data_IF_589915423284
#
_entry.id   IF_589915423284
#
_cell.length_a   1.000
_cell.length_b   1.000
_cell.length_c   1.000
_cell.angle_alpha   90.00
_cell.angle_beta   90.00
_cell.angle_gamma   90.00
#
_symmetry.space_group_name_H-M   'P 1'
#
loop_
_entity.id
_entity.type
_entity.pdbx_description
1 polymer ?
#
# COMPACT_ATOMS: atom_id res chain seq x y z
N UNK A 1 23.15 -20.39 -19.60
CA UNK A 1 23.25 -21.41 -18.24
C UNK A 1 22.92 -19.83 -17.72
N UNK A 2 23.20 -18.64 -17.57
CA UNK A 2 23.18 -17.62 -16.77
C UNK A 2 21.61 -17.68 -16.30
N UNK A 3 20.59 -17.41 -16.81
CA UNK A 3 19.21 -17.34 -16.78
C UNK A 3 18.42 -18.37 -15.42
N UNK A 4 18.86 -19.33 -15.67
CA UNK A 4 18.32 -20.45 -14.81
C UNK A 4 18.72 -20.43 -13.32
N UNK A 5 19.87 -19.84 -13.06
CA UNK A 5 20.40 -19.45 -11.71
C UNK A 5 19.68 -17.71 -11.54
N UNK A 6 19.21 -17.32 -12.34
CA UNK A 6 18.53 -15.97 -11.79
C UNK A 6 17.86 -16.00 -11.63
N UNK A 7 16.44 -16.65 -12.69
CA UNK A 7 15.11 -17.48 -11.99
C UNK A 7 15.00 -18.02 -11.09
N UNK A 8 15.72 -19.11 -10.07
CA UNK A 8 16.21 -19.59 -8.62
C UNK A 8 16.51 -18.63 -7.84
N UNK A 9 17.44 -17.68 -8.48
CA UNK A 9 17.24 -16.59 -6.78
C UNK A 9 16.34 -15.77 -6.87
N UNK A 10 15.42 -15.22 -7.93
CA UNK A 10 14.43 -14.63 -7.67
C UNK A 10 13.48 -15.44 -6.84
N UNK A 11 13.31 -16.55 -7.42
CA UNK A 11 12.30 -17.57 -7.11
C UNK A 11 12.83 -17.68 -5.04
N UNK A 12 14.03 -18.09 -4.93
CA UNK A 12 14.72 -18.32 -3.77
C UNK A 12 14.50 -16.85 -2.71
N UNK A 13 14.74 -15.88 -3.46
CA UNK A 13 14.45 -14.06 -2.61
C UNK A 13 13.06 -14.33 -1.94
N UNK A 14 11.96 -14.60 -3.45
CA UNK A 14 10.77 -14.62 -3.35
C UNK A 14 10.11 -15.39 -2.41
N UNK A 15 10.86 -16.47 -2.41
CA UNK A 15 10.46 -17.52 -1.44
C UNK A 15 10.67 -17.14 -0.26
N UNK A 16 12.00 -16.40 0.26
CA UNK A 16 12.44 -15.91 1.45
C UNK A 16 11.57 -14.85 2.18
N UNK A 17 11.64 -13.58 1.25
CA UNK A 17 10.61 -12.80 1.75
C UNK A 17 8.67 -13.36 2.05
N UNK A 18 8.24 -14.15 1.11
CA UNK A 18 7.38 -14.93 1.78
C UNK A 18 7.35 -15.69 2.65
N UNK A 19 8.69 -16.47 3.20
CA UNK A 19 8.80 -17.02 4.18
C UNK A 19 9.13 -16.23 5.42
N UNK A 20 9.47 -15.02 5.46
CA UNK A 20 10.07 -14.36 6.38
C UNK A 20 8.98 -13.29 6.65
N UNK A 21 7.51 -13.02 5.37
CA UNK A 21 6.42 -12.51 5.93
C UNK A 21 5.46 -13.50 6.30
N UNK A 22 5.11 -14.61 5.61
CA UNK A 22 4.71 -15.73 6.76
C UNK A 22 5.33 -16.46 7.53
N UNK A 23 6.80 -15.88 8.14
CA UNK A 23 7.21 -16.14 9.55
C UNK A 23 7.30 -15.13 10.63
N UNK A 24 6.97 -14.11 9.85
CA UNK A 24 6.40 -13.01 10.75
C UNK A 24 4.44 -12.76 11.14
N UNK A 25 4.15 -13.24 10.37
CA UNK A 25 2.78 -13.73 10.57
C UNK A 25 2.32 -15.30 11.17
N UNK A 26 3.22 -15.98 11.26
CA UNK A 26 2.82 -17.65 11.68
C UNK A 26 3.50 -16.98 13.24
N UNK A 27 4.84 -16.04 13.15
CA UNK A 27 4.94 -15.53 14.60
C UNK A 27 4.15 -14.95 15.49
N UNK A 28 3.41 -14.26 14.73
CA UNK A 28 2.28 -13.68 15.27
C UNK A 28 0.85 -14.37 15.77
N UNK A 29 0.56 -15.54 14.55
CA UNK A 29 -0.73 -16.35 15.03
C UNK A 29 -0.03 -16.94 16.07
N UNK A 30 1.00 -17.83 16.37
CA UNK A 30 1.48 -18.88 17.48
C UNK A 30 1.89 -17.87 18.42
N UNK A 31 1.85 -16.35 19.05
CA UNK A 31 2.49 -16.14 20.06
C UNK A 31 1.10 -15.45 20.70
N UNK A 32 -0.10 -15.08 19.60
CA UNK A 32 -1.52 -15.04 20.22
C UNK A 32 -2.32 -16.89 20.86
N UNK A 33 -1.88 -17.89 20.14
CA UNK A 33 -2.73 -18.92 20.46
C UNK A 33 -1.49 -19.39 21.55
N UNK A 34 -0.58 -19.04 21.96
CA UNK A 34 0.16 -19.74 23.24
C UNK A 34 0.21 -19.13 24.19
N UNK A 35 -0.36 -17.52 24.85
CA UNK A 35 0.37 -16.80 25.20
C UNK A 35 1.55 -16.16 25.74
N UNK A 36 2.21 -16.22 24.84
CA UNK A 36 3.70 -15.84 24.72
C UNK A 36 4.03 -14.77 23.84
N UNK A 37 4.45 -13.41 24.60
CA UNK A 37 4.32 -12.24 23.92
C UNK A 37 5.51 -12.93 22.13
N UNK A 38 4.48 -12.30 21.16
CA UNK A 38 5.53 -12.55 19.80
C UNK A 38 6.90 -11.89 20.21
N UNK A 39 8.18 -12.68 19.72
CA UNK A 39 9.73 -12.20 19.38
C UNK A 39 9.80 -11.36 18.86
N UNK A 40 10.10 -9.96 19.38
CA UNK A 40 9.86 -8.84 18.49
C UNK A 40 11.42 -9.06 17.57
N UNK A 41 10.84 -9.23 16.41
CA UNK A 41 11.13 -9.13 14.94
C UNK A 41 12.53 -7.86 14.85
N UNK A 42 13.73 -8.05 15.43
CA UNK A 42 14.71 -6.74 15.46
C UNK A 42 14.91 -6.31 14.36
N UNK A 43 15.41 -5.15 13.98
CA UNK A 43 15.93 -5.12 12.48
C UNK A 43 16.78 -5.86 12.07
N UNK A 44 17.96 -6.24 13.22
CA UNK A 44 18.98 -7.36 13.20
C UNK A 44 18.62 -8.58 12.65
N UNK A 45 17.41 -9.09 13.24
CA UNK A 45 16.85 -10.32 13.22
C UNK A 45 16.47 -10.35 10.98
N UNK A 46 15.83 -9.01 11.32
CA UNK A 46 15.15 -9.22 9.49
C UNK A 46 16.64 -8.96 8.64
N UNK A 47 17.64 -8.32 8.94
CA UNK A 47 19.05 -8.16 8.01
C UNK A 47 19.48 -9.32 7.92
N UNK A 48 19.76 -10.04 9.14
CA UNK A 48 20.24 -11.63 8.84
C UNK A 48 19.46 -12.40 8.36
N UNK A 49 18.48 -12.46 8.11
CA UNK A 49 17.66 -13.21 7.45
C UNK A 49 17.98 -12.89 6.07
N UNK A 50 17.47 -12.06 6.09
CA UNK A 50 17.99 -11.11 4.34
C UNK A 50 19.41 -11.79 3.65
N UNK A 51 20.73 -11.12 4.05
CA UNK A 51 21.83 -11.82 3.66
C UNK A 51 21.65 -13.24 3.71
N UNK A 52 21.31 -14.35 4.68
CA UNK A 52 21.44 -15.70 4.53
C UNK A 52 20.82 -15.96 3.61
N UNK A 53 19.59 -15.21 3.12
CA UNK A 53 18.71 -15.74 1.81
C UNK A 53 19.47 -15.68 0.51
N UNK A 54 20.19 -14.24 0.57
CA UNK A 54 21.34 -14.11 -0.26
C UNK A 54 22.13 -14.73 -1.28
N UNK A 55 22.83 -15.37 0.42
CA UNK A 55 23.96 -16.25 0.24
C UNK A 55 23.30 -17.59 -0.01
N UNK A 56 21.96 -18.07 0.51
CA UNK A 56 21.73 -19.08 -0.10
C UNK A 56 21.21 -19.42 -1.82
N UNK A 57 21.03 -17.93 -1.70
CA UNK A 57 20.60 -17.99 -3.22
C UNK A 57 22.45 -17.72 -4.32
N UNK A 58 23.36 -17.76 -3.77
CA UNK A 58 24.50 -17.59 -4.79
C UNK A 58 25.14 -16.15 -4.48
N UNK A 59 24.38 -15.16 -3.69
CA UNK A 59 25.07 -13.90 -4.21
C UNK A 59 25.73 -13.34 -2.77
N UNK A 60 27.05 -13.85 -2.97
CA UNK A 60 28.27 -13.54 -1.78
C UNK A 60 28.47 -12.09 -1.51
N UNK A 61 28.79 -11.61 -0.36
CA UNK A 61 29.35 -10.47 0.31
C UNK A 61 29.78 -9.72 -0.65
N UNK A 62 31.06 -10.20 -1.49
CA UNK A 62 31.83 -9.69 -2.35
C UNK A 62 30.85 -9.05 -3.26
N UNK A 63 30.14 -9.69 -4.21
CA UNK A 63 29.47 -9.73 -4.77
C UNK A 63 28.07 -8.47 -4.52
N UNK A 64 27.20 -8.24 -3.45
CA UNK A 64 26.72 -7.70 -2.58
C UNK A 64 27.38 -6.36 -3.12
N UNK A 65 28.07 -6.20 -2.16
CA UNK A 65 29.36 -4.93 -2.10
C UNK A 65 29.86 -4.24 -3.19
N UNK A 66 29.74 -5.15 -4.82
CA UNK A 66 29.94 -4.54 -6.15
C UNK A 66 28.46 -4.09 -6.43
N UNK A 67 27.44 -4.77 -6.49
CA UNK A 67 26.13 -5.10 -7.11
C UNK A 67 24.79 -4.51 -6.80
N UNK A 68 25.10 -4.58 -5.03
CA UNK A 68 23.68 -3.81 -4.69
C UNK A 68 23.41 -2.45 -4.61
N UNK A 69 22.51 -1.96 -5.63
CA UNK A 69 22.32 -0.60 -5.67
C UNK A 69 20.97 -0.16 -4.66
N UNK A 70 20.15 -0.42 -4.70
CA UNK A 70 19.26 -0.15 -3.70
C UNK A 70 18.40 -1.02 -2.83
N UNK A 71 17.96 -0.68 -1.94
CA UNK A 71 16.96 -1.13 -0.40
C UNK A 71 15.59 -0.43 -0.86
N UNK A 72 14.67 -0.75 -0.91
CA UNK A 72 13.13 -0.78 -1.35
C UNK A 72 12.47 -1.34 -0.30
N UNK A 73 11.15 -0.49 0.92
CA UNK A 73 10.43 -0.99 1.80
C UNK A 73 9.53 0.06 2.42
N UNK A 74 8.25 -0.58 3.05
CA UNK A 74 7.42 0.20 3.54
C UNK A 74 7.49 1.16 4.24
N UNK A 75 8.85 1.58 4.81
CA UNK A 75 8.72 2.52 5.65
C UNK A 75 8.64 2.68 7.38
N UNK A 76 8.31 1.59 7.36
CA UNK A 76 8.10 0.89 8.87
C UNK A 76 9.67 1.46 9.46
N UNK A 77 9.30 2.04 10.80
CA UNK A 77 10.70 2.17 11.95
C UNK A 77 11.93 1.33 11.55
N UNK A 78 10.89 -0.15 11.70
CA UNK A 78 11.96 -0.83 12.24
C UNK A 78 12.92 -1.38 10.41
N UNK A 79 12.51 -1.29 9.41
CA UNK A 79 12.95 -1.08 8.16
C UNK A 79 13.71 0.44 7.63
N UNK A 80 13.10 1.24 7.95
CA UNK A 80 13.82 2.31 7.34
C UNK A 80 14.50 3.28 8.33
N UNK A 81 14.38 3.02 9.76
CA UNK A 81 14.63 4.28 10.75
C UNK A 81 15.66 4.31 10.94
N UNK A 82 16.11 5.83 10.68
CA UNK A 82 17.53 6.15 10.87
C UNK A 82 18.57 5.74 12.13
N UNK A 83 18.07 5.26 13.26
CA UNK A 83 19.16 4.93 13.53
C UNK A 83 19.82 3.21 14.14
N UNK A 84 18.61 2.44 13.77
CA UNK A 84 18.92 0.56 14.02
C UNK A 84 17.77 0.13 12.71
N UNK A 85 16.93 0.44 12.20
CA UNK A 85 16.87 -0.05 10.89
C UNK A 85 17.37 -0.58 9.83
N UNK A 86 16.58 -1.68 9.03
CA UNK A 86 17.40 -2.47 8.47
C UNK A 86 18.22 -1.85 7.40
N UNK A 87 17.43 -1.18 6.82
CA UNK A 87 17.76 0.03 5.45
C UNK A 87 19.50 1.06 6.33
N UNK A 88 19.20 1.33 7.51
CA UNK A 88 20.64 1.95 7.97
C UNK A 88 21.98 0.41 8.31
N UNK A 89 21.60 -0.21 8.48
CA UNK A 89 22.16 -1.41 8.93
C UNK A 89 23.29 -1.70 7.44
N UNK A 90 21.94 -2.23 6.51
CA UNK A 90 22.34 -2.39 5.29
C UNK A 90 23.72 -1.55 5.01
N UNK A 91 23.14 -0.28 4.99
CA UNK A 91 23.86 1.13 4.76
C UNK A 91 24.75 1.44 5.07
N UNK A 92 25.45 1.20 5.98
CA UNK A 92 26.61 1.09 6.88
C UNK A 92 27.06 -0.62 6.43
N UNK A 93 27.24 -1.41 5.79
CA UNK A 93 27.62 -2.35 5.31
C UNK A 93 28.12 -2.39 4.42
N UNK A 94 26.98 -1.59 2.77
CA UNK A 94 27.11 -1.17 1.69
C UNK A 94 27.23 0.22 1.57
N UNK A 95 28.20 0.59 1.60
CA UNK A 95 27.85 2.32 1.54
C UNK A 95 27.09 3.21 0.45
N UNK A 96 27.27 1.93 -0.48
CA UNK A 96 26.78 3.19 -1.90
C UNK A 96 25.19 2.21 -1.99
N UNK A 97 25.14 1.84 -0.82
CA UNK A 97 23.49 1.18 -1.00
C UNK A 97 22.50 2.50 -1.11
N UNK A 98 21.36 2.76 -2.05
CA UNK A 98 20.87 3.96 -1.68
C UNK A 98 19.02 2.85 -0.99
N UNK A 99 18.46 3.85 -0.07
CA UNK A 99 17.07 3.30 0.26
C UNK A 99 15.96 4.54 -0.25
N UNK A 100 15.17 3.23 -0.32
CA UNK A 100 14.01 3.99 -0.88
C UNK A 100 12.57 3.38 -0.26
N UNK A 101 11.64 4.57 -0.13
CA UNK A 101 10.49 4.22 0.46
C UNK A 101 9.78 4.22 0.02
N UNK A 102 8.82 2.72 -0.42
CA UNK A 102 8.04 2.49 -1.26
C UNK A 102 6.87 3.33 -1.75
N UNK A 103 7.22 3.52 -3.39
CA UNK A 103 6.10 4.56 -3.84
C UNK A 103 4.21 4.24 -3.44
N UNK A 104 4.28 3.05 -3.53
CA UNK A 104 2.55 2.12 -3.51
C UNK A 104 2.26 2.73 -1.92
N UNK A 105 3.56 2.49 -1.01
CA UNK A 105 3.01 2.79 0.67
C UNK A 105 2.81 4.12 0.67
N UNK A 106 4.09 5.26 0.13
CA UNK A 106 3.82 6.82 0.41
C UNK A 106 2.13 7.04 -0.36
N UNK A 107 1.91 6.71 -1.57
CA UNK A 107 0.47 6.60 -1.74
C UNK A 107 -0.62 6.23 -0.78
N UNK A 108 -0.58 5.19 -0.36
CA UNK A 108 -1.57 4.99 0.68
C UNK A 108 -1.43 6.38 1.95
N UNK A 109 -0.34 6.39 2.13
CA UNK A 109 -0.17 7.10 3.33
C UNK A 109 -0.88 8.91 3.00
N UNK A 110 -0.73 9.16 1.78
CA UNK A 110 -1.06 10.53 0.47
C UNK A 110 -3.06 10.53 1.16
N UNK A 111 -3.33 9.28 0.60
CA UNK A 111 -4.75 9.04 0.99
C UNK A 111 -5.27 8.94 2.47
N UNK A 112 -4.56 8.65 3.40
CA UNK A 112 -4.41 8.38 4.95
C UNK A 112 -5.27 9.59 5.00
N UNK A 113 -3.77 10.68 4.89
CA UNK A 113 -3.53 11.98 5.75
C UNK A 113 -4.67 12.87 4.64
N UNK A 114 -5.05 12.90 3.94
CA UNK A 114 -6.05 13.51 3.13
C UNK A 114 -7.42 13.04 3.62
N UNK A 115 -7.56 11.94 4.29
CA UNK A 115 -9.14 11.53 4.93
C UNK A 115 -9.12 11.82 6.23
N UNK A 116 -7.99 12.00 6.48
CA UNK A 116 -7.91 12.78 8.23
C UNK A 116 -7.94 14.28 8.15
N UNK A 117 -7.72 14.64 7.19
CA UNK A 117 -8.37 16.33 6.84
C UNK A 117 -9.75 17.16 6.78
N UNK A 118 -10.27 15.66 6.19
CA UNK A 118 -11.32 15.61 5.57
C UNK A 118 -12.43 15.08 6.85
N UNK A 119 -13.24 15.77 7.71
CA UNK A 119 -13.81 14.80 8.60
C UNK A 119 -15.31 14.67 8.16
N UNK A 120 -15.32 15.24 6.90
CA UNK A 120 -16.88 14.61 6.47
C UNK A 120 -16.99 12.96 5.77
N UNK A 121 -15.78 12.82 5.63
CA UNK A 121 -15.11 11.37 4.57
C UNK A 121 -15.43 10.50 6.25
N UNK A 122 -15.60 10.30 7.37
CA UNK A 122 -15.51 9.12 8.75
C UNK A 122 -17.27 8.93 8.39
N UNK A 123 -17.85 9.61 8.01
CA UNK A 123 -19.28 9.22 8.16
C UNK A 123 -19.87 8.10 6.57
N UNK A 124 -18.75 8.38 5.66
CA UNK A 124 -18.87 7.45 4.60
C UNK A 124 -18.10 6.16 4.81
N UNK A 125 -16.81 6.11 5.42
CA UNK A 125 -16.32 5.00 6.20
C UNK A 125 -16.88 4.27 7.16
N UNK A 126 -17.61 4.68 7.97
CA UNK A 126 -18.36 4.23 9.36
C UNK A 126 -19.33 3.10 8.67
N UNK A 127 -20.14 4.17 7.22
CA UNK A 127 -20.92 3.16 6.77
C UNK A 127 -20.88 2.33 6.14
N UNK A 128 -19.32 2.57 5.40
CA UNK A 128 -19.18 1.14 4.32
C UNK A 128 -18.72 -0.18 5.17
N UNK A 129 -17.74 0.37 6.47
CA UNK A 129 -17.47 -0.52 7.59
C UNK A 129 -18.31 -1.55 8.14
N UNK A 130 -20.06 -0.70 8.32
CA UNK A 130 -21.20 -1.35 8.78
C UNK A 130 -21.49 -2.24 7.25
N UNK A 131 -21.79 -1.54 6.30
CA UNK A 131 -22.14 -2.50 5.74
C UNK A 131 -21.38 -4.22 5.23
N UNK A 132 -19.78 -4.00 5.44
CA UNK A 132 -18.97 -5.08 5.26
C UNK A 132 -19.04 -5.82 6.57
N UNK A 133 -19.48 -5.41 7.63
CA UNK A 133 -19.30 -6.23 9.06
C UNK A 133 -20.66 -6.90 8.92
N UNK A 134 -21.36 -6.17 8.57
CA UNK A 134 -23.22 -7.04 8.19
C UNK A 134 -22.97 -8.33 7.06
N UNK A 135 -22.25 -8.33 6.17
CA UNK A 135 -22.11 -9.47 5.25
C UNK A 135 -20.75 -10.82 5.54
N UNK A 136 -20.06 -10.06 6.35
CA UNK A 136 -18.40 -10.57 6.37
C UNK A 136 -19.19 -11.32 7.57
N UNK A 137 -20.03 -11.17 8.66
CA UNK A 137 -20.26 -11.78 9.95
C UNK A 137 -21.46 -12.52 9.71
N UNK A 138 -22.30 -12.30 8.78
CA UNK A 138 -23.62 -13.48 8.23
C UNK A 138 -23.51 -13.75 7.14
N UNK A 139 -23.53 -14.98 7.00
CA UNK A 139 -23.77 -16.10 5.51
C UNK A 139 -25.17 -15.93 5.59
N UNK A 140 -25.94 -15.87 6.78
CA UNK A 140 -27.71 -15.52 6.33
C UNK A 140 -27.82 -14.07 5.92
N UNK A 141 -27.31 -12.98 6.09
CA UNK A 141 -27.52 -12.16 5.31
C UNK A 141 -26.94 -11.78 3.76
N UNK A 142 -25.64 -12.27 3.90
CA UNK A 142 -25.16 -12.50 2.36
C UNK A 142 -26.05 -13.27 1.35
N UNK A 143 -26.86 -14.41 2.04
CA UNK A 143 -28.11 -15.42 1.13
C UNK A 143 -28.71 -14.10 0.90
N UNK A 144 -29.68 -13.47 1.56
CA UNK A 144 -30.54 -12.56 1.36
C UNK A 144 -30.26 -11.46 0.48
N UNK A 145 -28.88 -10.69 0.62
CA UNK A 145 -28.51 -10.03 -0.37
C UNK A 145 -28.47 -10.83 -1.66
N UNK A 146 -28.20 -11.84 -1.56
CA UNK A 146 -27.94 -12.52 -3.22
C UNK A 146 -29.68 -12.61 -4.01
N UNK A 147 -30.65 -12.96 -2.98
CA UNK A 147 -32.32 -13.03 -3.13
C UNK A 147 -32.35 -12.06 -3.66
N UNK A 148 -32.18 -10.86 -2.75
CA UNK A 148 -32.35 -9.29 -3.26
C UNK A 148 -32.25 -9.03 -4.64
N UNK A 149 -30.70 -9.66 -4.92
CA UNK A 149 -30.17 -8.79 -6.27
C UNK A 149 -30.82 -9.74 -7.43
N UNK A 150 -30.94 -10.84 -7.31
CA UNK A 150 -31.87 -11.88 -8.51
C UNK A 150 -33.21 -11.10 -8.71
N UNK A 151 -34.24 -10.33 -7.68
CA UNK A 151 -35.24 -9.91 -7.49
C UNK A 151 -35.11 -8.20 -8.53
N UNK A 152 -33.86 -7.69 -8.08
CA UNK A 152 -33.73 -6.37 -8.99
C UNK A 152 -32.54 -6.65 -10.10
N UNK A 153 -32.13 -7.92 -10.70
CA UNK A 153 -31.34 -8.00 -11.62
C UNK A 153 -29.70 -7.70 -11.72
N UNK A 154 -29.81 -7.33 -10.76
CA UNK A 154 -28.55 -6.78 -9.94
C UNK A 154 -27.14 -7.90 -9.76
N UNK A 155 -25.71 -7.59 -10.07
CA UNK A 155 -24.24 -8.33 -9.84
C UNK A 155 -24.39 -8.16 -8.46
N UNK A 156 -24.02 -9.27 -7.30
CA UNK A 156 -23.75 -8.73 -5.80
C UNK A 156 -21.90 -8.93 -5.99
N UNK A 157 -21.20 -7.87 -6.16
CA UNK A 157 -19.84 -7.72 -5.61
C UNK A 157 -19.65 -7.91 -4.32
N UNK A 158 -18.43 -9.21 -3.91
CA UNK A 158 -17.85 -8.97 -2.52
C UNK A 158 -17.32 -7.49 -2.20
N UNK A 159 -17.65 -6.91 -0.76
CA UNK A 159 -18.11 -5.88 -0.58
C UNK A 159 -16.73 -5.98 0.62
N UNK A 160 -15.53 -4.91 0.54
CA UNK A 160 -14.18 -5.56 1.64
C UNK A 160 -14.37 -4.07 2.38
N UNK A 161 -13.75 -4.12 3.25
CA UNK A 161 -13.18 -2.72 3.69
C UNK A 161 -13.24 -1.50 2.93
N UNK A 162 -13.21 0.05 3.55
CA UNK A 162 -12.96 0.72 2.46
C UNK A 162 -11.99 1.79 3.84
N UNK A 163 -10.47 2.03 3.18
CA UNK A 163 -9.62 3.21 4.10
C UNK A 163 -9.37 2.88 5.72
N UNK A 164 -9.49 1.20 5.38
CA UNK A 164 -9.12 1.09 7.13
C UNK A 164 -8.20 -0.20 6.74
N UNK A 165 -7.90 -0.57 5.32
CA UNK A 165 -6.47 -1.65 4.94
C UNK A 165 -5.91 -1.54 4.09
N UNK A 166 -4.80 -1.15 3.76
CA UNK A 166 -3.49 -0.95 3.64
C UNK A 166 -3.37 -1.06 1.54
N UNK A 167 -4.62 -0.56 1.14
CA UNK A 167 -4.54 -0.52 0.00
C UNK A 167 -5.50 0.54 -1.04
N UNK A 168 -5.78 1.22 -1.49
CA UNK A 168 -6.23 1.92 -2.23
C UNK A 168 -6.75 1.11 -3.62
N UNK A 169 -6.49 0.41 -3.76
CA UNK A 169 -6.83 -0.52 -5.11
C UNK A 169 -8.12 -1.38 -4.23
N UNK A 170 -8.06 -1.46 -3.01
CA UNK A 170 -9.13 -2.34 -1.94
C UNK A 170 -9.99 -1.40 -1.65
N UNK A 171 -10.24 -0.07 -1.39
CA UNK A 171 -10.64 0.52 -1.10
C UNK A 171 -11.61 0.95 -2.32
N UNK A 172 -11.30 0.89 -3.56
CA UNK A 172 -11.79 1.22 -5.03
C UNK A 172 -12.97 -0.08 -5.12
N UNK A 173 -12.27 -1.19 -4.98
CA UNK A 173 -13.29 -2.51 -5.48
C UNK A 173 -14.15 -2.48 -4.30
N UNK A 174 -14.11 -2.18 -3.24
CA UNK A 174 -15.48 -2.43 -1.96
C UNK A 174 -16.55 -0.84 -2.70
N UNK A 175 -15.75 0.62 -3.18
CA UNK A 175 -16.60 1.22 -3.23
C UNK A 175 -17.55 0.96 -4.60
N UNK A 176 -16.62 0.33 -5.42
CA UNK A 176 -17.09 -0.12 -6.51
C UNK A 176 -18.22 -1.06 -6.52
N UNK A 177 -18.23 -1.97 -5.31
CA UNK A 177 -19.29 -3.27 -5.38
C UNK A 177 -20.59 -2.73 -4.65
N UNK A 178 -20.10 -1.60 -3.87
CA UNK A 178 -21.45 -1.01 -3.27
C UNK A 178 -22.21 -0.02 -4.66
N UNK A 179 -21.20 0.72 -5.37
CA UNK A 179 -22.12 0.77 -6.32
C UNK A 179 -23.02 0.25 -7.50
N UNK A 180 -22.25 -1.18 -7.85
CA UNK A 180 -22.61 -1.63 -8.82
C UNK A 180 -23.93 -2.90 -8.11
N UNK A 181 -23.99 -2.88 -6.63
CA UNK A 181 -25.01 -3.91 -6.40
C UNK A 181 -25.99 -2.58 -5.41
N UNK A 182 -25.98 -1.30 -5.71
CA UNK A 182 -26.91 -0.43 -4.98
C UNK A 182 -28.17 -0.55 -4.80
N UNK A 183 -28.70 -1.11 -5.84
CA UNK A 183 -30.35 -1.53 -5.99
C UNK A 183 -30.68 -2.90 -4.97
N UNK A 184 -29.77 -3.79 -5.23
CA UNK A 184 -29.72 -4.92 -4.11
C UNK A 184 -29.85 -4.48 -2.64
N UNK A 185 -28.86 -3.58 -2.38
CA UNK A 185 -28.54 -3.01 -1.29
C UNK A 185 -29.25 -2.76 -0.31
N UNK A 186 -29.80 -1.86 -1.06
CA UNK A 186 -30.98 -1.11 -1.04
C UNK A 186 -32.42 -2.00 -1.12
N UNK A 187 -33.11 -2.81 -1.43
CA UNK A 187 -34.07 -3.84 -1.44
C UNK A 187 -33.66 -4.44 -0.58
N UNK A 188 -32.52 -4.96 -0.21
CA UNK A 188 -32.13 -6.26 0.86
C UNK A 188 -32.42 -5.50 2.35
N UNK A 189 -32.09 -4.11 2.38
CA UNK A 189 -32.31 -3.11 3.32
C UNK A 189 -34.05 -3.24 3.96
N UNK A 190 -34.24 -3.29 3.01
CA UNK A 190 -36.23 -2.85 3.14
C UNK A 190 -36.73 -4.23 3.44
N UNK A 191 -35.98 -4.98 2.84
CA UNK A 191 -36.98 -6.20 3.04
C UNK A 191 -36.59 -6.69 4.66
N UNK A 192 -35.44 -6.77 4.82
CA UNK A 192 -34.75 -6.62 5.83
C UNK A 192 -35.68 -5.82 7.44
N UNK A 193 -35.75 -5.16 6.97
CA UNK A 193 -36.68 -3.85 7.95
C UNK A 193 -37.96 -3.93 7.78
N UNK A 194 -38.50 -4.96 6.70
CA UNK A 194 -40.13 -5.24 7.03
C UNK A 194 -40.32 -6.50 7.23
N UNK A 195 -39.35 -7.71 7.64
CA UNK A 195 -39.35 -8.89 8.26
C UNK A 195 -39.49 -8.93 9.67
N UNK A 196 -41.15 -9.30 9.92
CA UNK A 196 -41.51 -9.03 11.27
C UNK A 196 -40.66 -10.46 12.25
N UNK A 197 -39.87 -11.54 11.79
CA UNK A 197 -39.16 -12.47 12.13
C UNK A 197 -37.92 -11.65 13.05
N UNK A 198 -37.19 -10.97 12.43
CA UNK A 198 -36.10 -10.10 13.25
C UNK A 198 -36.55 -8.88 14.46
N UNK A 199 -35.87 -8.77 15.27
CA UNK A 199 -36.04 -7.91 16.71
C UNK A 199 -36.57 -6.45 15.89
N UNK A 200 -37.05 -6.02 16.88
CA UNK A 200 -37.63 -4.10 16.67
C UNK A 200 -36.21 -3.79 16.54
N UNK A 201 -35.11 -3.92 16.86
CA UNK A 201 -33.66 -3.44 17.07
C UNK A 201 -32.98 -3.42 15.84
N UNK A 202 -32.83 -4.71 15.32
CA UNK A 202 -32.46 -5.08 14.00
C UNK A 202 -32.67 -4.53 12.83
N UNK A 203 -34.61 -4.39 13.18
CA UNK A 203 -35.34 -3.50 11.78
C UNK A 203 -35.45 -2.27 11.81
N UNK A 204 -35.23 -1.41 12.76
CA UNK A 204 -34.79 -0.51 13.06
C UNK A 204 -33.17 0.40 12.81
N UNK A 205 -32.37 -0.61 12.89
CA UNK A 205 -31.12 -0.86 12.24
C UNK A 205 -31.34 -0.76 10.60
N UNK A 206 -32.16 -1.65 10.17
CA UNK A 206 -31.96 -1.70 8.16
C UNK A 206 -32.93 -0.64 7.86
N UNK A 207 -33.64 -0.03 8.67
CA UNK A 207 -34.28 0.95 8.57
C UNK A 207 -33.61 2.01 8.30
N UNK A 208 -32.53 2.75 9.15
CA UNK A 208 -31.54 3.46 8.82
C UNK A 208 -30.54 3.52 8.15
N UNK A 209 -30.26 1.86 7.57
CA UNK A 209 -29.46 1.59 6.23
C UNK A 209 -30.10 2.25 4.68
N UNK A 210 -31.26 1.35 4.98
CA UNK A 210 -32.04 1.75 3.99
C UNK A 210 -32.78 3.77 3.35
N UNK A 211 -32.51 3.96 4.48
CA UNK A 211 -32.57 5.90 4.17
C UNK A 211 -31.33 6.47 4.00
N UNK A 212 -29.91 5.77 4.89
CA UNK A 212 -28.56 6.25 3.99
C UNK A 212 -28.51 5.60 2.81
N UNK A 213 -29.00 4.62 2.27
CA UNK A 213 -28.58 3.99 0.78
C UNK A 213 -29.41 5.26 -0.10
N UNK A 214 -30.72 5.76 0.16
CA UNK A 214 -31.86 6.74 -0.15
C UNK A 214 -31.05 8.08 -0.37
N UNK A 215 -29.93 8.36 0.52
CA UNK A 215 -30.09 9.88 0.65
C UNK A 215 -29.07 10.00 -1.00
N UNK A 216 -29.62 11.23 -1.11
CA UNK A 216 -29.09 12.11 -1.97
C UNK A 216 -27.24 12.71 -1.86
N UNK A 217 -27.29 12.61 -0.80
CA UNK A 217 -25.98 13.49 -0.19
C UNK A 217 -25.14 12.20 -0.13
N UNK A 218 -25.52 10.85 0.38
CA UNK A 218 -24.92 9.80 -0.02
C UNK A 218 -24.13 9.08 -1.46
N UNK A 219 -25.55 9.10 -2.35
CA UNK A 219 -24.76 9.14 -3.69
C UNK A 219 -24.09 9.55 -4.44
N UNK A 220 -24.05 10.94 -3.46
CA UNK A 220 -23.38 12.06 -4.29
C UNK A 220 -21.58 11.65 -3.61
N UNK A 221 -21.58 11.61 -2.09
CA UNK A 221 -20.45 11.41 -1.95
C UNK A 221 -19.95 9.70 -1.78
N UNK A 222 -20.71 9.29 -2.59
CA UNK A 222 -19.93 7.36 -3.21
C UNK A 222 -20.11 7.67 -4.37
N UNK A 223 -20.31 8.68 -5.40
CA UNK A 223 -19.70 8.76 -7.01
C UNK A 223 -18.74 9.65 -6.89
N UNK A 224 -18.39 10.62 -6.16
CA UNK A 224 -17.15 11.40 -5.64
C UNK A 224 -16.11 9.95 -5.61
N UNK A 225 -16.25 9.34 -4.27
CA UNK A 225 -15.44 8.43 -4.23
C UNK A 225 -15.30 7.15 -4.51
N UNK A 226 -15.81 7.10 -5.84
CA UNK A 226 -15.72 5.92 -6.80
C UNK A 226 -14.20 6.87 -7.41
N UNK A 227 -14.65 8.07 -8.44
CA UNK A 227 -13.87 8.75 -9.33
C UNK A 227 -12.50 8.51 -8.63
N UNK A 228 -12.55 9.28 -7.71
CA UNK A 228 -11.27 9.46 -6.96
C UNK A 228 -10.71 8.18 -6.66
N UNK A 229 -11.41 7.26 -6.27
CA UNK A 229 -10.50 6.10 -5.94
C UNK A 229 -10.23 5.33 -7.06
N UNK A 230 -10.92 5.59 -7.91
CA UNK A 230 -10.54 4.91 -9.51
C UNK A 230 -9.73 5.43 -9.90
N UNK A 231 -9.37 6.63 -9.88
CA UNK A 231 -7.67 6.80 -10.37
C UNK A 231 -6.76 6.66 -9.47
N UNK A 232 -6.90 6.89 -7.93
CA UNK A 232 -5.67 6.57 -7.50
C UNK A 232 -5.36 4.85 -7.07
N UNK A 233 -6.41 4.07 -7.13
CA UNK A 233 -6.21 2.44 -7.69
C UNK A 233 -5.48 2.56 -9.07
N UNK A 234 -5.64 3.05 -10.26
CA UNK A 234 -5.23 2.85 -11.56
C UNK A 234 -3.36 3.31 -11.08
N UNK A 235 -3.33 4.22 -10.45
CA UNK A 235 -2.04 4.64 -9.89
C UNK A 235 -1.12 3.99 -9.40
N UNK A 236 -1.84 3.14 -8.45
CA UNK A 236 -1.68 1.95 -7.46
C UNK A 236 -1.41 1.07 -8.33
N UNK A 237 -1.93 0.43 -8.99
CA UNK A 237 -1.52 -0.71 -10.08
C UNK A 237 -0.41 -0.82 -11.18
N UNK A 238 -0.32 0.37 -11.83
CA UNK A 238 0.97 1.19 -12.46
C UNK A 238 2.64 1.09 -11.47
N UNK A 239 2.49 1.54 -10.36
CA UNK A 239 3.58 2.23 -9.55
C UNK A 239 3.92 0.05 -9.07
N UNK A 240 3.33 -0.84 -9.45
CA UNK A 240 3.85 -1.95 -8.97
C UNK A 240 3.64 -2.88 -9.83
N UNK A 241 3.96 -2.46 -11.64
CA UNK A 241 4.61 -2.47 -12.85
C UNK A 241 5.62 -3.02 -13.03
N UNK A 242 6.36 -4.31 -13.19
CA UNK A 242 7.57 -4.54 -13.13
C UNK A 242 8.37 -3.66 -14.06
N UNK A 243 7.70 -3.28 -15.05
CA UNK A 243 8.22 -2.42 -15.84
C UNK A 243 8.59 -0.55 -15.55
N UNK A 244 8.02 -0.48 -14.47
CA UNK A 244 8.04 0.79 -14.14
C UNK A 244 9.18 1.53 -13.84
N UNK A 245 9.28 3.17 -14.52
CA UNK A 245 10.53 3.79 -14.18
C UNK A 245 10.60 4.35 -13.25
N UNK A 246 11.40 5.19 -12.45
CA UNK A 246 10.83 6.80 -11.28
C UNK A 246 10.77 7.38 -12.07
N UNK A 247 11.00 7.74 -13.85
CA UNK A 247 10.85 9.09 -14.46
C UNK A 247 9.05 8.94 -14.99
N UNK A 248 8.86 6.93 -15.51
CA UNK A 248 7.23 6.85 -15.88
C UNK A 248 6.25 6.87 -14.49
N UNK A 249 7.22 7.16 -13.46
CA UNK A 249 6.45 6.67 -11.83
C UNK A 249 5.78 8.44 -11.99
N UNK A 250 6.60 9.42 -11.74
CA UNK A 250 6.75 10.90 -12.12
C UNK A 250 5.67 11.19 -13.16
N UNK A 251 6.00 10.76 -14.08
CA UNK A 251 4.58 11.11 -15.26
C UNK A 251 3.38 10.43 -14.62
N UNK A 252 3.31 9.11 -14.51
CA UNK A 252 2.09 8.66 -13.70
C UNK A 252 1.19 9.40 -12.74
N UNK A 253 2.23 9.92 -12.06
CA UNK A 253 1.46 10.46 -10.50
C UNK A 253 1.21 12.16 -10.86
N UNK A 254 2.08 12.85 -12.21
CA UNK A 254 1.72 14.31 -12.25
C UNK A 254 0.40 13.72 -13.25
N UNK A 255 -0.08 12.59 -14.36
CA UNK A 255 -0.78 12.72 -15.04
C UNK A 255 -2.33 13.14 -13.81
N UNK A 256 -2.16 12.03 -13.36
CA UNK A 256 -3.44 11.34 -11.91
C UNK A 256 -3.40 12.69 -11.22
N UNK A 257 -2.39 13.35 -10.41
CA UNK A 257 -3.14 15.00 -10.28
C UNK A 257 -3.84 15.60 -10.92
N UNK A 258 -3.29 15.75 -12.47
CA UNK A 258 -4.29 16.85 -13.09
C UNK A 258 -5.21 16.42 -13.82
N UNK A 259 -6.12 14.69 -13.84
CA UNK A 259 -7.16 14.10 -13.26
C UNK A 259 -7.73 14.88 -12.24
N UNK A 260 -7.29 14.31 -11.01
CA UNK A 260 -8.27 14.90 -10.07
C UNK A 260 -8.28 16.49 -9.89
N UNK A 261 -7.27 16.98 -10.55
CA UNK A 261 -7.65 18.68 -10.21
C UNK A 261 -8.62 19.02 -11.34
N UNK A 262 -8.78 18.41 -12.17
CA UNK A 262 -9.99 18.55 -13.44
C UNK A 262 -11.13 17.81 -12.55
N UNK A 263 -11.20 17.38 -11.78
CA UNK A 263 -12.77 16.76 -10.85
C UNK A 263 -13.00 17.81 -10.60
N UNK A 264 -12.69 19.63 -9.85
CA UNK A 264 -13.14 20.36 -9.22
C UNK A 264 -14.17 21.18 -10.29
N UNK A 265 -14.06 20.88 -11.54
CA UNK A 265 -14.54 21.68 -12.70
C UNK A 265 -15.20 21.18 -13.23
N UNK A 266 -14.69 19.71 -13.58
CA UNK A 266 -15.36 19.24 -14.63
C UNK A 266 -15.73 17.71 -13.55
N UNK A 267 -16.90 17.24 -13.23
CA UNK A 267 -17.52 16.42 -12.55
C UNK A 267 -16.71 14.93 -13.12
N UNK A 268 -16.45 13.59 -12.38
CA UNK A 268 -16.24 12.31 -13.10
C UNK A 268 -17.69 11.66 -13.08
N UNK A 269 -17.20 10.68 -13.93
CA UNK A 269 -18.12 10.02 -14.47
C UNK A 269 -19.13 9.52 -13.26
N UNK A 270 -18.82 9.37 -12.67
CA UNK A 270 -19.67 8.30 -11.52
C UNK A 270 -20.30 9.95 -10.25
N UNK A 271 -19.91 10.63 -10.42
CA UNK A 271 -20.14 11.76 -9.39
C UNK A 271 -21.25 12.82 -10.46
N UNK A 272 -21.15 12.86 -11.82
CA UNK A 272 -22.18 13.51 -12.70
C UNK A 272 -23.55 12.28 -13.10
N UNK A 273 -23.41 11.48 -12.72
CA UNK A 273 -24.46 10.04 -12.78
C UNK A 273 -25.08 10.08 -11.56
N UNK A 274 -24.34 10.03 -10.17
CA UNK A 274 -25.01 10.27 -8.88
C UNK A 274 -25.93 12.06 -8.93
N UNK A 275 -25.37 13.63 -9.47
CA UNK A 275 -25.86 14.42 -9.93
C UNK A 275 -27.27 13.99 -10.68
N UNK A 276 -27.19 13.62 -11.72
CA UNK A 276 -28.16 13.18 -12.71
C UNK A 276 -29.35 12.52 -11.78
N UNK A 277 -28.81 11.35 -11.11
CA UNK A 277 -29.79 10.71 -10.16
C UNK A 277 -30.67 11.95 -9.06
N UNK A 278 -29.57 12.36 -8.69
CA UNK A 278 -30.00 13.55 -7.60
C UNK A 278 -31.49 14.03 -8.48
N UNK A 279 -31.51 14.94 -9.66
CA UNK A 279 -32.16 15.53 -10.30
C UNK A 279 -33.61 14.15 -10.65
N UNK A 280 -33.27 13.44 -11.10
CA UNK A 280 -34.42 12.78 -11.39
C UNK A 280 -35.52 12.22 -9.92
N UNK A 281 -34.58 12.20 -8.97
CA UNK A 281 -35.38 11.86 -7.90
C UNK A 281 -35.01 9.86 -7.61
N UNK A 282 -34.52 9.61 -8.40
CA UNK A 282 -33.96 7.99 -8.07
C UNK A 282 -33.16 7.41 -8.41
N UNK A 283 -32.01 6.47 -8.33
CA UNK A 283 -31.29 5.94 -8.80
C UNK A 283 -31.62 4.28 -9.10
N UNK A 284 -32.04 3.87 -10.39
CA UNK A 284 -32.59 2.71 -10.81
C UNK A 284 -33.95 2.61 -10.54
N UNK A 285 -33.94 1.66 -9.74
CA UNK A 285 -35.57 1.88 -8.99
C UNK A 285 -35.39 1.91 -7.34
N UNK A 286 -34.19 2.74 -6.96
CA UNK A 286 -34.00 3.21 -5.35
C UNK A 286 -34.75 4.74 -6.06
N UNK A 287 -35.63 5.34 -4.60
CA UNK A 287 -35.93 6.44 -5.04
C UNK A 287 -35.17 7.47 -3.51
N UNK A 288 -34.61 8.43 -4.24
CA UNK A 288 -33.97 9.59 -3.61
C UNK A 288 -34.65 10.37 -2.49
N UNK A 289 -33.96 10.72 -1.58
CA UNK A 289 -34.72 11.69 -0.54
C UNK A 289 -33.37 12.54 0.05
N UNK A 290 -33.69 13.53 0.68
CA UNK A 290 -32.37 14.43 1.32
C UNK A 290 -32.67 13.82 2.49
N UNK A 291 -31.56 13.85 3.56
CA UNK A 291 -31.28 13.70 4.35
C UNK A 291 -30.32 14.81 5.33
N UNK A 292 -31.06 15.70 5.67
CA UNK A 292 -30.76 16.65 6.34
C UNK A 292 -29.52 16.42 7.39
N UNK A 293 -29.62 15.31 8.33
CA UNK A 293 -28.70 14.77 9.00
C UNK A 293 -27.49 14.61 8.64
N UNK A 294 -27.03 13.98 7.55
CA UNK A 294 -25.73 14.17 6.41
C UNK A 294 -24.89 15.47 6.03
N UNK A 295 -24.31 15.52 6.36
CA UNK A 295 -23.09 16.56 5.57
C UNK A 295 -22.55 15.90 4.70
N UNK A 296 -22.32 16.09 3.16
CA UNK A 296 -21.96 15.37 2.15
C UNK A 296 -20.46 16.46 2.04
N UNK A 297 -19.81 14.97 1.71
CA UNK A 297 -18.30 15.55 1.47
C UNK A 297 -18.09 17.21 0.69
N UNK A 298 -17.40 17.91 1.26
CA UNK A 298 -17.12 18.96 0.11
C UNK A 298 -16.11 18.71 -1.11
N UNK A 299 -16.30 18.17 -2.09
CA UNK A 299 -15.51 17.88 -3.31
C UNK A 299 -14.64 18.71 -3.51
N UNK A 300 -14.66 19.99 -3.43
CA UNK A 300 -13.41 20.90 -3.86
C UNK A 300 -12.40 20.72 -2.90
N UNK A 301 -12.90 20.34 -1.85
CA UNK A 301 -12.15 20.41 -0.26
C UNK A 301 -10.89 19.33 -0.58
N UNK A 302 -11.95 18.19 -0.60
CA UNK A 302 -11.45 16.66 -0.88
C UNK A 302 -10.65 16.71 -2.02
N UNK A 303 -11.29 16.90 -3.24
CA UNK A 303 -10.43 16.81 -3.95
C UNK A 303 -8.45 17.57 -3.95
N UNK A 304 -8.71 18.50 -3.39
CA UNK A 304 -7.28 19.40 -3.27
C UNK A 304 -6.61 18.89 -2.02
N UNK A 305 -7.06 18.60 -0.76
CA UNK A 305 -6.44 17.80 0.11
C UNK A 305 -5.56 16.47 -0.21
N UNK A 306 -6.28 16.06 -1.29
CA UNK A 306 -5.94 14.31 -2.25
C UNK A 306 -4.75 15.00 -2.78
N UNK A 307 -4.43 16.10 -3.62
CA UNK A 307 -3.71 16.49 -4.42
C UNK A 307 -2.38 17.25 -3.72
N UNK A 308 -3.07 18.12 -2.60
CA UNK A 308 -1.94 18.65 -1.89
C UNK A 308 -0.83 16.88 -1.06
N UNK A 309 -1.59 15.96 -0.59
CA UNK A 309 -0.96 15.08 -0.09
C UNK A 309 -0.39 13.88 -0.68
N UNK A 310 -0.50 14.11 -2.44
CA UNK A 310 -0.01 13.56 -3.33
C UNK A 310 0.77 14.09 -3.91
N UNK A 311 1.03 15.31 -4.09
CA UNK A 311 2.52 16.36 -4.33
C UNK A 311 3.27 16.17 -3.14
N UNK A 312 2.85 16.30 -1.79
CA UNK A 312 3.62 16.36 -0.60
C UNK A 312 4.59 14.68 -0.41
N UNK A 313 3.67 13.90 -0.67
CA UNK A 313 4.19 12.73 -0.30
C UNK A 313 4.84 11.88 -1.32
N UNK A 314 5.05 12.01 -2.52
CA UNK A 314 5.20 11.51 -3.97
C UNK A 314 5.76 12.50 -4.96
N UNK A 315 6.06 13.65 -4.66
CA UNK A 315 6.90 14.45 -5.47
C UNK A 315 8.22 13.71 -5.48
N UNK A 316 9.09 13.73 -6.74
CA UNK A 316 10.37 13.63 -6.92
C UNK A 316 11.01 14.94 -6.45
N UNK A 317 12.70 15.23 -6.19
CA UNK A 317 13.16 16.25 -6.56
C UNK A 317 13.84 16.49 -8.07
N UNK A 318 13.72 18.13 -8.19
CA UNK A 318 13.73 18.07 -9.73
C UNK A 318 14.88 17.63 -10.33
N UNK A 319 16.29 17.58 -9.39
CA UNK A 319 18.05 17.74 -9.34
C UNK A 319 17.97 16.09 -9.55
N UNK A 320 17.10 15.06 -8.89
CA UNK A 320 17.08 13.69 -9.09
C UNK A 320 16.45 13.57 -9.97
N UNK A 321 14.96 13.56 -10.87
CA UNK A 321 14.34 13.34 -12.23
C UNK A 321 15.63 13.68 -12.93
N UNK A 322 16.45 14.60 -13.45
CA UNK A 322 16.88 15.57 -14.20
C UNK A 322 18.12 14.38 -14.26
N UNK A 323 18.60 13.58 -13.42
CA UNK A 323 19.78 13.18 -13.39
C UNK A 323 19.13 11.59 -13.97
N UNK A 324 18.16 11.00 -13.37
CA UNK A 324 17.47 10.00 -13.96
C UNK A 324 17.10 9.90 -15.44
N UNK A 325 16.68 11.24 -16.21
CA UNK A 325 16.49 11.38 -17.44
C UNK A 325 17.66 10.72 -18.46
N UNK A 326 18.66 10.74 -18.12
CA UNK A 326 19.87 10.20 -18.79
C UNK A 326 19.78 8.17 -18.67
N UNK A 327 18.77 7.77 -17.61
CA UNK A 327 18.35 6.55 -18.12
C UNK A 327 17.14 6.40 -19.18
N UNK A 328 16.53 7.29 -19.62
CA UNK A 328 15.68 7.19 -20.38
C UNK A 328 15.70 6.52 -21.88
N UNK A 329 16.08 5.61 -22.24
CA UNK A 329 16.02 5.45 -23.80
C UNK A 329 15.57 6.09 -24.59
N UNK A 330 14.69 6.73 -24.57
CA UNK A 330 13.28 7.69 -25.56
C UNK A 330 14.49 8.48 -26.34
N UNK A 331 15.46 9.12 -24.76
CA UNK A 331 16.84 9.95 -25.05
C UNK A 331 17.68 9.80 -25.56
N UNK A 332 18.10 8.44 -26.13
CA UNK A 332 19.10 7.94 -26.59
C UNK A 332 19.46 8.47 -27.90
N UNK A 333 20.73 8.79 -28.28
CA UNK A 333 20.46 9.25 -29.22
C UNK A 333 20.75 7.79 -30.45
N UNK A 334 20.01 8.04 -31.72
CA UNK A 334 20.12 6.95 -32.17
C UNK A 334 21.85 6.11 -32.60
N UNK A 335 22.81 7.00 -32.66
CA UNK A 335 23.85 6.62 -32.40
C UNK A 335 24.86 6.86 -31.40
N UNK A 336 24.54 6.32 -29.95
CA UNK A 336 25.54 6.95 -29.21
C UNK A 336 27.28 6.50 -29.14
N UNK A 337 27.26 7.85 -28.58
CA UNK A 337 29.26 8.44 -29.12
C UNK A 337 29.85 8.01 -27.50
N UNK A 338 30.95 7.55 -27.32
CA UNK A 338 31.50 7.37 -25.96
C UNK A 338 31.72 8.64 -24.98
N UNK A 339 30.87 9.69 -25.39
CA UNK A 339 31.28 10.97 -24.29
C UNK A 339 29.61 11.54 -23.93
N UNK A 340 28.98 10.68 -23.37
CA UNK A 340 27.92 11.24 -22.39
C UNK A 340 27.95 11.70 -21.33
N UNK A 341 28.93 12.81 -21.25
CA UNK A 341 29.45 13.19 -19.75
C UNK A 341 28.42 13.44 -18.84
N UNK A 342 26.93 13.43 -19.37
CA UNK A 342 25.47 13.02 -18.82
C UNK A 342 25.67 11.83 -18.00
N UNK A 343 26.38 10.76 -18.30
CA UNK A 343 26.16 9.38 -17.74
C UNK A 343 27.24 9.32 -16.38
N UNK A 344 28.61 10.17 -16.45
CA UNK A 344 29.08 10.27 -15.53
C UNK A 344 28.22 11.13 -14.15
N UNK A 345 27.61 12.52 -14.92
CA UNK A 345 27.00 12.95 -13.66
C UNK A 345 26.08 12.48 -12.85
N UNK A 346 25.55 11.29 -13.37
CA UNK A 346 24.77 9.99 -12.62
C UNK A 346 25.31 9.54 -11.61
N UNK A 347 26.50 8.88 -11.68
CA UNK A 347 27.17 8.13 -10.93
C UNK A 347 27.36 9.09 -9.66
N UNK A 348 28.26 10.02 -9.92
CA UNK A 348 28.23 11.18 -9.23
C UNK A 348 27.03 11.61 -8.32
N UNK A 349 25.89 12.23 -8.81
CA UNK A 349 24.85 12.85 -8.32
C UNK A 349 24.05 11.48 -7.33
N UNK A 350 23.85 10.62 -7.31
CA UNK A 350 23.83 9.42 -6.73
C UNK A 350 24.39 9.14 -5.47
N UNK A 351 25.53 9.14 -5.82
CA UNK A 351 26.72 8.82 -4.77
C UNK A 351 26.92 10.11 -3.74
N UNK A 352 26.61 11.24 -4.18
CA UNK A 352 26.76 12.11 -3.42
C UNK A 352 25.71 12.78 -2.84
N UNK A 353 24.84 12.86 -2.55
CA UNK A 353 23.27 13.05 -2.52
C UNK A 353 23.10 12.13 -0.79
N UNK A 354 24.21 12.51 -0.01
CA UNK A 354 24.09 11.83 1.26
C UNK A 354 24.41 12.85 2.44
N UNK A 355 22.79 13.58 2.48
CA UNK A 355 22.25 14.55 3.15
C UNK A 355 20.86 14.25 3.40
N UNK A 356 20.66 14.03 4.54
CA UNK A 356 19.16 13.90 5.08
C UNK A 356 18.42 14.94 5.09
N UNK A 357 17.04 14.83 4.93
CA UNK A 357 16.19 16.27 4.97
C UNK A 357 16.34 16.41 6.05
N UNK A 358 16.25 18.77 6.15
CA UNK A 358 15.71 18.89 7.54
C UNK A 358 14.95 18.36 8.43
N UNK A 359 15.17 18.05 9.33
CA UNK A 359 13.95 17.91 10.46
C UNK A 359 12.41 18.85 10.22
N UNK A 360 11.48 17.71 10.25
CA UNK A 360 10.54 18.74 10.39
C UNK A 360 10.38 19.26 11.40
N UNK A 361 9.35 20.32 11.87
CA UNK A 361 9.34 20.68 13.47
C UNK A 361 8.52 19.31 14.24
N UNK A 362 9.24 18.96 15.04
CA UNK A 362 8.13 18.53 15.96
C UNK A 362 7.00 19.46 16.51
N UNK A 363 5.85 19.13 15.96
CA UNK A 363 4.68 19.44 17.09
C UNK A 363 4.98 18.71 18.25
N UNK A 364 5.25 19.62 19.21
CA UNK A 364 5.06 18.97 20.48
C UNK A 364 3.84 20.03 20.75
N UNK A 365 2.42 19.36 20.84
CA UNK A 365 1.80 20.41 21.32
C UNK A 365 1.73 21.09 22.82
N UNK A 366 2.18 22.08 23.11
CA UNK A 366 1.73 22.69 24.32
C UNK A 366 0.67 23.13 24.45
N UNK A 367 0.00 22.04 25.63
CA UNK A 367 -1.27 22.37 26.82
C UNK A 367 -1.12 22.27 27.88
N UNK A 368 -0.91 23.24 28.69
CA UNK A 368 -1.23 23.79 30.03
C UNK A 368 -0.93 22.79 30.92
N UNK A 369 -0.06 23.19 31.84
CA UNK A 369 0.22 23.28 33.21
C UNK A 369 -0.25 22.52 34.24
N UNK A 370 0.89 21.85 34.87
CA UNK A 370 0.43 21.65 36.78
C UNK A 370 1.47 21.23 36.91
N UNK A 371 2.22 22.23 38.15
CA UNK A 371 3.58 21.88 38.82
C UNK A 371 3.43 21.47 40.06
N UNK A 372 4.29 19.78 40.04
CA UNK A 372 4.53 19.19 41.66
C UNK A 372 5.90 18.26 41.17
N UNK A 373 6.48 17.99 42.03
CA UNK A 373 7.17 16.82 42.35
C UNK A 373 8.70 17.02 40.81
N UNK A 374 9.62 17.36 41.21
CA UNK A 374 11.19 16.92 41.79
C UNK A 374 11.19 15.27 41.27
N UNK A 375 12.62 15.28 40.74
CA UNK A 375 13.62 14.01 40.71
C UNK A 375 13.55 13.38 39.96
N UNK A 376 14.88 13.03 38.78
CA UNK A 376 15.72 12.05 38.67
C UNK A 376 16.16 12.04 37.52
N UNK A 377 17.53 12.68 36.78
CA UNK A 377 19.10 12.06 36.68
C UNK A 377 19.00 11.30 35.01
N UNK A 378 19.26 11.83 34.35
CA UNK A 378 20.13 10.54 33.30
C UNK A 378 21.30 10.31 33.99
N UNK A 379 21.23 8.77 33.42
CA UNK A 379 22.38 7.96 33.92
C UNK A 379 22.18 7.38 32.46
N UNK A 380 23.48 7.20 31.83
CA UNK A 380 24.03 6.65 31.07
C UNK A 380 25.12 5.61 32.00
N UNK A 381 25.17 4.49 31.56
CA UNK A 381 26.73 3.58 31.58
C UNK A 381 26.71 2.24 32.58
N UNK A 382 26.85 1.39 32.02
CA UNK A 382 27.75 0.04 32.95
C UNK A 382 27.46 -0.95 33.23
N UNK A 383 27.47 -2.17 32.96
CA UNK A 383 28.27 -3.00 33.83
C UNK A 383 27.49 -4.05 34.59
N UNK A 384 28.01 -5.18 33.68
CA UNK A 384 27.93 -7.19 33.99
C UNK A 384 27.11 -7.38 35.19
N UNK A 385 26.38 -8.40 35.29
CA UNK A 385 26.46 -9.62 36.00
C UNK A 385 25.77 -11.05 36.04
N UNK A 386 25.84 -12.33 35.73
CA UNK A 386 25.28 -13.79 36.10
C UNK A 386 23.95 -13.74 36.80
N UNK A 387 23.40 -14.55 36.10
CA UNK A 387 23.34 -16.22 36.94
C UNK A 387 22.11 -16.33 35.74
N UNK A 388 21.81 -18.16 35.29
CA UNK A 388 22.24 -19.46 35.91
C UNK A 388 21.45 -20.30 36.01
N UNK A 389 21.53 -21.47 35.10
CA UNK A 389 20.53 -22.51 35.11
C UNK A 389 19.87 -22.92 34.31
N UNK A 390 19.75 -24.26 33.27
CA UNK A 390 18.66 -24.91 33.28
C UNK A 390 18.71 -25.50 32.12
N UNK A 391 19.21 -26.33 31.55
CA UNK A 391 19.15 -27.35 30.77
C UNK A 391 17.86 -28.72 31.21
N UNK A 392 16.96 -28.54 30.17
CA UNK A 392 17.38 -30.12 29.94
C UNK A 392 16.64 -30.11 28.03
N UNK A 393 17.41 -31.42 27.61
CA UNK A 393 16.94 -31.83 26.23
C UNK A 393 15.81 -32.78 25.98
N UNK A 394 15.63 -33.01 24.63
CA UNK A 394 14.13 -33.15 24.17
C UNK A 394 13.78 -34.78 24.35
N UNK A 395 12.56 -34.79 24.20
CA UNK A 395 12.06 -36.12 24.13
C UNK A 395 11.32 -36.09 22.79
N UNK A 396 11.80 -36.71 22.03
CA UNK A 396 11.44 -37.49 20.76
C UNK A 396 9.79 -37.72 20.19
N UNK A 397 9.32 -37.23 19.11
CA UNK A 397 8.50 -38.14 18.44
C UNK A 397 8.42 -38.07 16.88
N UNK A 398 8.75 -38.90 15.92
CA UNK A 398 8.87 -38.92 14.91
C UNK A 398 7.80 -38.99 14.21
N UNK A 399 7.11 -39.06 12.97
CA UNK A 399 6.10 -39.80 11.72
C UNK A 399 5.38 -38.54 11.37
N UNK A 400 5.13 -38.08 10.20
CA UNK A 400 5.02 -39.29 9.03
C UNK A 400 3.80 -39.17 8.49
N UNK A 401 3.02 -38.89 7.25
CA UNK A 401 3.39 -38.55 5.75
C UNK A 401 1.64 -38.59 5.00
N UNK A 402 1.99 -38.46 3.88
CA UNK A 402 1.00 -38.39 2.56
C UNK A 402 -0.06 -37.25 2.82
N UNK A 403 0.49 -35.97 1.68
CA UNK A 403 0.10 -36.39 -0.17
C UNK A 403 -1.25 -36.90 0.10
N UNK A 404 -2.50 -36.12 -0.37
CA UNK A 404 -2.24 -35.67 -2.24
C UNK A 404 -3.53 -34.62 -2.88
N UNK A 405 -3.14 -33.45 -3.02
CA UNK A 405 -3.58 -33.76 -4.55
C UNK A 405 -4.69 -32.49 -4.92
N UNK A 406 -4.77 -31.63 -5.49
CA UNK A 406 -5.81 -31.19 -6.13
C UNK A 406 -5.84 -29.44 -6.87
N UNK A 407 -5.47 -28.67 -7.70
CA UNK A 407 -6.28 -27.69 -8.46
C UNK A 407 -5.41 -26.44 -8.33
N UNK A 408 -4.24 -25.81 -9.18
CA UNK A 408 -4.29 -25.16 -10.00
C UNK A 408 -5.46 -23.20 -9.94
N UNK A 409 -4.23 -22.85 -9.66
CA UNK A 409 -4.54 -21.14 -10.50
C UNK A 409 -3.13 -21.20 -10.82
N UNK A 410 -2.66 -21.08 -12.11
CA UNK A 410 -1.45 -20.07 -13.00
C UNK A 410 -1.99 -18.71 -12.98
N UNK A 411 -1.18 -17.90 -12.13
CA UNK A 411 -0.83 -16.62 -12.47
C UNK A 411 0.57 -16.62 -13.08
N UNK A 412 1.29 -15.89 -13.77
CA UNK A 412 2.86 -15.67 -14.22
C UNK A 412 3.01 -13.78 -13.91
N UNK A 413 4.36 -14.27 -12.95
CA UNK A 413 4.89 -12.92 -12.94
C UNK A 413 6.50 -13.42 -12.68
N UNK A 414 6.97 -13.31 -13.73
CA UNK A 414 8.48 -13.80 -14.12
C UNK A 414 9.20 -12.41 -15.04
N UNK A 415 9.95 -12.15 -14.86
CA UNK A 415 10.80 -11.21 -15.70
C UNK A 415 11.07 -9.44 -15.29
N UNK A 416 11.09 -9.23 -13.88
CA UNK A 416 11.51 -8.05 -13.45
C UNK A 416 13.12 -8.16 -13.49
N UNK A 417 13.50 -9.11 -13.22
CA UNK A 417 15.41 -8.96 -13.53
C UNK A 417 15.80 -8.88 -14.79
N UNK A 418 14.86 -9.21 -15.47
CA UNK A 418 15.42 -9.38 -16.99
C UNK A 418 15.96 -8.30 -17.62
N UNK A 419 15.24 -6.99 -17.02
CA UNK A 419 14.92 -5.51 -17.69
C UNK A 419 16.19 -5.34 -17.24
N UNK A 420 16.78 -5.26 -15.87
CA UNK A 420 17.62 -4.76 -15.37
C UNK A 420 18.94 -5.28 -16.06
N UNK A 421 19.08 -6.61 -16.34
CA UNK A 421 20.37 -6.73 -16.82
C UNK A 421 20.55 -6.75 -18.45
N UNK A 422 19.12 -7.12 -19.52
CA UNK A 422 19.19 -6.18 -20.83
C UNK A 422 20.08 -4.70 -20.58
N UNK A 423 19.44 -3.71 -19.48
CA UNK A 423 20.16 -2.51 -19.51
C UNK A 423 21.53 -2.63 -18.90
N UNK A 424 21.93 -3.64 -18.17
CA UNK A 424 23.21 -3.62 -17.34
C UNK A 424 24.47 -4.60 -18.53
N UNK A 425 23.72 -5.78 -19.28
CA UNK A 425 24.50 -5.88 -20.15
C UNK A 425 25.01 -5.25 -21.61
N UNK A 426 23.97 -4.25 -22.21
CA UNK A 426 24.32 -3.34 -23.10
C UNK A 426 24.83 -1.94 -22.72
N UNK A 427 24.25 -1.75 -21.36
CA UNK A 427 25.52 -0.40 -19.99
C UNK A 427 26.78 -1.12 -19.98
N UNK A 428 27.52 -2.42 -19.61
CA UNK A 428 28.47 -3.02 -19.58
C UNK A 428 29.40 -2.93 -20.49
N UNK A 429 28.64 -3.64 -21.39
CA UNK A 429 28.89 -3.97 -23.03
C UNK A 429 29.94 -2.26 -23.70
N UNK A 430 29.36 -1.35 -23.46
CA UNK A 430 29.08 -0.22 -23.94
C UNK A 430 30.18 0.68 -23.11
N UNK A 431 30.23 0.31 -21.92
CA UNK A 431 31.03 1.31 -20.55
C UNK A 431 32.50 0.39 -20.85
N UNK A 432 32.72 -1.28 -21.03
CA UNK A 432 33.83 -1.59 -20.96
C UNK A 432 34.96 -1.42 -22.49
N UNK A 433 34.09 -1.12 -23.55
CA UNK A 433 34.20 -0.78 -24.28
C UNK A 433 34.83 0.65 -24.21
N UNK A 434 33.92 1.85 -23.66
CA UNK A 434 34.34 2.96 -23.65
C UNK A 434 35.44 3.12 -22.75
N UNK A 435 35.87 2.33 -21.44
CA UNK A 435 36.91 2.84 -20.53
C UNK A 435 38.33 1.61 -20.46
N UNK A 436 37.92 0.60 -21.49
CA UNK A 436 39.31 -0.39 -21.92
C UNK A 436 39.77 -0.14 -23.30
N UNK A 437 39.90 1.34 -23.57
CA UNK A 437 40.49 1.60 -25.03
C UNK A 437 42.27 1.89 -24.54
N UNK A 438 42.46 1.15 -23.67
CA UNK A 438 44.26 0.84 -24.13
C UNK A 438 44.75 -0.66 -23.38
#
# INVERSE_FOLDING_TARGET
MASGKERSAQLLVRRAERRAQCAQLLVRRRAQSTGRRARSCWAKDIEEALLNSLDTAGFTEEWLQKNCVSFVSDGASVMLGKNSGVATRLTARYPNLFTWHCMNHRLELAVSDAVDEVQAVNHFKVFLEKIHNLYSQSNKNSRELLEAAQEVGSQVLKIGRVLSTRWVASSFRSVKAVWTSYEALNRHFENAAGDQTRSSKERQTYRGLARRMQSKEFLCDLGLMFDALSELANLSQQLQAHSVTLLRADHLLKRTIRVLASFKDTQGEKFEEALTAQALGHLGSVPLESNAKLTPINAKQFLQSLINNLVKRLSFDGEMLHDLSVLDTGNWPSTPGIRHEAALRVCDGILNNNNPPPPSPCWCSDSDSDPSHEGFRCLCSNGKTSVGRGVPEPRSRQQADRRTSGQSSRLPCGMVQAAVRRYHLQSELSVRRCCLGQ
#
